data_IF_182306397405
#
_entry.id   IF_182306397405
#
_cell.length_a   1.000
_cell.length_b   1.000
_cell.length_c   1.000
_cell.angle_alpha   90.00
_cell.angle_beta   90.00
_cell.angle_gamma   90.00
#
_symmetry.space_group_name_H-M   'P 1'
#
loop_
_entity.id
_entity.type
_entity.pdbx_description
1 polymer ?
#
# COMPACT_ATOMS: atom_id res chain seq x y z
N UNK A 1 27.45 -25.81 -11.35
CA UNK A 1 27.88 -25.10 -12.25
C UNK A 1 28.55 -25.79 -13.30
N UNK A 2 29.96 -26.52 -12.79
CA UNK A 2 31.23 -27.38 -13.19
C UNK A 2 30.08 -28.42 -14.26
N UNK A 3 29.64 -28.94 -13.13
CA UNK A 3 28.70 -30.51 -13.86
C UNK A 3 27.78 -29.84 -14.95
N UNK A 4 27.28 -29.03 -14.87
CA UNK A 4 26.43 -28.25 -16.11
C UNK A 4 26.91 -28.19 -16.99
N UNK A 5 28.23 -27.58 -17.14
CA UNK A 5 29.12 -26.91 -18.04
C UNK A 5 29.46 -28.58 -19.09
N UNK A 6 30.20 -29.39 -18.33
CA UNK A 6 30.92 -30.65 -18.72
C UNK A 6 29.77 -31.23 -19.58
N UNK A 7 28.41 -31.93 -19.03
CA UNK A 7 27.27 -32.61 -19.49
C UNK A 7 27.30 -31.28 -20.79
N UNK A 8 26.59 -30.27 -21.05
CA UNK A 8 26.07 -29.43 -22.07
C UNK A 8 26.84 -28.59 -22.63
N UNK A 9 28.14 -28.64 -22.81
CA UNK A 9 28.58 -27.83 -23.61
C UNK A 9 28.92 -26.22 -23.86
N UNK A 10 28.24 -25.82 -22.27
CA UNK A 10 27.75 -24.80 -22.03
C UNK A 10 28.74 -23.30 -21.88
N UNK A 11 29.29 -22.40 -22.76
CA UNK A 11 30.01 -21.37 -22.65
C UNK A 11 29.85 -20.80 -21.44
N UNK A 12 31.05 -21.02 -20.08
CA UNK A 12 30.91 -20.73 -18.80
C UNK A 12 31.55 -19.18 -18.96
N UNK A 13 32.72 -18.83 -20.03
CA UNK A 13 32.96 -17.66 -19.74
C UNK A 13 31.66 -16.81 -20.30
N UNK A 14 30.95 -16.87 -21.34
CA UNK A 14 29.67 -16.03 -21.87
C UNK A 14 28.36 -15.90 -20.19
N UNK A 15 28.55 -17.76 -19.34
CA UNK A 15 27.68 -17.60 -18.40
C UNK A 15 27.96 -16.59 -17.45
N UNK A 16 29.27 -16.62 -16.90
CA UNK A 16 30.15 -15.88 -15.98
C UNK A 16 30.19 -13.98 -16.51
N UNK A 17 29.67 -13.77 -17.71
CA UNK A 17 29.57 -12.13 -18.13
C UNK A 17 28.50 -12.06 -18.11
N UNK A 18 27.02 -12.55 -17.46
CA UNK A 18 26.49 -12.45 -16.89
C UNK A 18 26.31 -12.58 -15.19
N UNK A 19 25.58 -11.77 -14.32
CA UNK A 19 25.23 -11.51 -13.20
C UNK A 19 24.53 -12.95 -13.07
N UNK A 20 25.77 -13.62 -12.33
CA UNK A 20 24.43 -15.72 -11.32
C UNK A 20 23.51 -15.16 -10.88
N UNK A 21 23.72 -13.66 -10.06
CA UNK A 21 22.24 -13.69 -9.07
C UNK A 21 20.97 -13.44 -9.69
N UNK A 22 19.84 -13.82 -9.08
CA UNK A 22 18.70 -13.70 -9.35
C UNK A 22 18.23 -12.15 -10.29
N UNK A 23 19.05 -11.60 -9.48
CA UNK A 23 18.83 -10.06 -9.61
C UNK A 23 20.36 -9.13 -10.28
N UNK A 24 20.52 -8.38 -10.60
CA UNK A 24 21.91 -7.36 -10.74
C UNK A 24 22.06 -6.90 -10.24
N UNK A 25 23.77 -6.92 -9.82
CA UNK A 25 24.35 -6.37 -8.41
C UNK A 25 24.23 -4.87 -8.49
N UNK A 26 24.08 -4.57 -9.77
CA UNK A 26 23.64 -2.93 -9.79
C UNK A 26 22.46 -2.40 -8.55
N UNK A 27 21.54 -3.35 -8.49
CA UNK A 27 20.02 -3.35 -7.81
C UNK A 27 20.24 -3.80 -6.43
N UNK A 28 21.25 -4.11 -5.93
CA UNK A 28 21.24 -4.76 -4.85
C UNK A 28 22.28 -4.24 -4.19
N UNK A 29 22.24 -3.39 -2.26
CA UNK A 29 23.47 -3.48 -1.49
C UNK A 29 24.45 -4.57 -1.48
N UNK A 30 25.56 -3.95 -0.84
CA UNK A 30 26.70 -5.24 -0.87
C UNK A 30 25.94 -6.57 0.78
N UNK A 31 24.69 -6.33 1.05
CA UNK A 31 24.58 -6.96 2.01
C UNK A 31 23.28 -7.91 1.60
N UNK A 32 23.03 -7.52 0.26
CA UNK A 32 21.89 -8.30 -0.51
C UNK A 32 20.62 -7.93 -0.41
N UNK A 33 20.00 -6.84 0.16
CA UNK A 33 18.88 -5.96 0.20
C UNK A 33 19.11 -5.13 -1.40
N UNK A 34 17.69 -5.21 -1.80
CA UNK A 34 17.33 -4.43 -2.80
C UNK A 34 17.27 -2.73 -2.68
N UNK A 35 18.42 -2.14 -3.90
CA UNK A 35 18.28 -0.94 -3.81
C UNK A 35 17.15 -0.07 -4.68
N UNK A 36 16.61 0.63 -3.11
CA UNK A 36 15.31 1.34 -2.98
C UNK A 36 15.33 2.57 -3.60
N UNK A 37 15.28 3.08 -4.83
CA UNK A 37 14.52 4.33 -5.40
C UNK A 37 13.27 5.00 -4.50
N UNK A 38 13.35 6.28 -3.95
CA UNK A 38 12.23 6.57 -4.10
C UNK A 38 11.16 6.47 -5.43
N UNK A 39 10.09 6.10 -4.82
CA UNK A 39 9.28 5.79 -6.28
C UNK A 39 9.09 7.41 -6.65
N UNK A 40 8.75 8.50 -5.63
CA UNK A 40 8.41 9.44 -6.32
C UNK A 40 9.74 10.37 -7.52
N UNK A 41 11.15 9.60 -7.10
CA UNK A 41 12.42 10.84 -8.01
C UNK A 41 12.01 10.59 -9.18
N UNK A 42 11.71 9.44 -9.93
CA UNK A 42 11.74 9.94 -11.61
C UNK A 42 10.35 10.77 -12.06
N UNK A 43 9.22 10.86 -10.99
CA UNK A 43 8.18 11.62 -11.15
C UNK A 43 8.30 13.01 -10.98
N UNK A 44 9.34 13.06 -10.12
CA UNK A 44 9.32 14.58 -9.72
C UNK A 44 10.24 15.52 -10.93
N UNK A 45 11.60 14.61 -11.24
CA UNK A 45 12.19 14.86 -12.47
C UNK A 45 11.56 15.15 -14.18
N UNK A 46 10.80 14.14 -13.76
CA UNK A 46 9.46 14.18 -15.16
C UNK A 46 8.90 15.81 -15.56
N UNK A 47 8.48 16.09 -13.63
CA UNK A 47 7.40 17.40 -13.62
C UNK A 47 8.28 18.73 -14.11
N UNK A 48 9.62 18.65 -14.08
CA UNK A 48 10.30 20.00 -13.73
C UNK A 48 10.11 20.15 -15.63
N UNK A 49 10.43 18.95 -16.57
CA UNK A 49 10.83 19.45 -17.76
C UNK A 49 8.68 19.43 -18.38
N UNK A 50 7.55 19.74 -17.83
CA UNK A 50 6.31 20.12 -18.50
C UNK A 50 5.74 21.10 -17.61
N UNK A 51 5.73 22.16 -18.61
CA UNK A 51 4.55 23.09 -17.76
C UNK A 51 3.03 22.43 -18.03
N UNK A 52 2.65 22.34 -16.80
CA UNK A 52 1.40 22.23 -16.78
C UNK A 52 0.47 23.31 -16.37
N UNK A 53 -0.68 23.41 -16.46
CA UNK A 53 -1.60 24.20 -16.27
C UNK A 53 -2.63 23.41 -14.86
N UNK A 54 -3.09 24.00 -13.79
CA UNK A 54 -4.17 23.16 -12.80
C UNK A 54 -5.28 23.33 -14.20
N UNK A 55 -5.63 21.93 -13.74
CA UNK A 55 -7.29 21.64 -13.85
C UNK A 55 -8.46 22.62 -13.08
N UNK A 56 -9.08 23.52 -13.77
CA UNK A 56 -9.67 24.37 -13.33
C UNK A 56 -11.41 23.29 -12.65
N UNK A 57 -11.49 22.48 -12.75
CA UNK A 57 -12.41 21.54 -11.82
C UNK A 57 -12.01 20.20 -12.04
N UNK A 58 -12.34 19.20 -10.79
CA UNK A 58 -12.16 17.97 -11.19
C UNK A 58 -13.24 17.05 -10.87
N UNK A 59 -13.47 16.15 -11.94
CA UNK A 59 -14.55 15.22 -12.19
C UNK A 59 -14.67 14.42 -11.17
N UNK A 60 -13.30 13.90 -11.03
CA UNK A 60 -13.07 12.48 -10.52
C UNK A 60 -12.27 12.56 -9.66
N UNK A 61 -12.42 12.05 -7.84
CA UNK A 61 -11.51 11.76 -7.13
C UNK A 61 -11.14 10.76 -6.89
N UNK A 62 -9.84 10.01 -6.98
CA UNK A 62 -9.53 8.92 -6.29
C UNK A 62 -8.67 9.05 -5.57
N UNK A 63 -9.37 8.51 -3.87
CA UNK A 63 -8.33 8.57 -2.94
C UNK A 63 -8.16 6.72 -2.29
N UNK A 64 -6.93 6.75 -1.74
CA UNK A 64 -6.53 5.82 -0.68
C UNK A 64 -6.90 5.94 0.65
N UNK A 65 -8.19 4.78 0.84
CA UNK A 65 -8.58 5.53 2.14
C UNK A 65 -7.29 5.02 3.71
N UNK A 66 -6.96 4.18 3.42
CA UNK A 66 -5.78 4.02 4.34
C UNK A 66 -5.00 5.00 5.29
N UNK A 67 -4.98 5.86 3.74
CA UNK A 67 -3.80 7.04 3.33
C UNK A 67 -4.45 8.32 3.82
N UNK A 68 -6.00 8.13 3.63
CA UNK A 68 -6.41 9.75 4.23
C UNK A 68 -6.64 9.31 6.06
N UNK A 69 -6.76 8.17 6.20
CA UNK A 69 -7.15 7.51 7.89
C UNK A 69 -5.71 7.88 8.27
N UNK A 70 -4.44 7.63 7.77
CA UNK A 70 -2.89 8.29 8.33
C UNK A 70 -3.05 9.84 8.48
N UNK A 71 -3.70 10.84 7.50
CA UNK A 71 -3.59 12.28 7.63
C UNK A 71 -4.66 12.59 8.70
N UNK A 72 -5.79 11.96 9.19
CA UNK A 72 -6.65 12.49 9.88
C UNK A 72 -5.99 13.05 11.19
N UNK A 73 -6.38 14.39 11.15
CA UNK A 73 -6.10 15.09 12.77
C UNK A 73 -7.39 15.20 13.95
N UNK A 74 -6.72 14.87 15.17
CA UNK A 74 -7.95 14.59 16.04
C UNK A 74 -8.61 13.29 16.11
N UNK A 75 -7.73 12.08 15.70
CA UNK A 75 -8.98 10.89 15.45
C UNK A 75 -10.33 10.81 16.95
N UNK A 76 -11.10 10.38 16.55
CA UNK A 76 -12.38 10.17 17.25
C UNK A 76 -11.70 9.02 17.96
N UNK A 77 -12.70 9.19 19.30
CA UNK A 77 -11.91 7.83 20.91
C UNK A 77 -12.73 6.64 20.31
N UNK A 78 -14.33 6.63 19.70
CA UNK A 78 -14.66 5.37 19.19
C UNK A 78 -14.47 4.89 17.68
N UNK A 79 -14.70 3.82 17.88
CA UNK A 79 -14.06 3.24 16.24
C UNK A 79 -15.85 3.09 15.28
N UNK A 80 -16.63 3.89 16.08
CA UNK A 80 -18.20 4.21 14.99
C UNK A 80 -18.14 5.67 14.78
N UNK A 81 -17.55 6.18 15.09
CA UNK A 81 -16.98 7.82 15.12
C UNK A 81 -15.85 8.26 14.11
N UNK A 82 -15.01 7.23 13.92
CA UNK A 82 -13.77 7.16 12.61
C UNK A 82 -14.67 7.49 11.50
N UNK A 83 -15.75 6.57 11.26
CA UNK A 83 -16.35 6.75 9.62
C UNK A 83 -16.71 7.80 9.98
N UNK A 84 -17.42 8.45 10.37
CA UNK A 84 -18.47 9.40 10.82
C UNK A 84 -16.95 11.09 10.13
N UNK A 85 -15.87 10.96 10.70
CA UNK A 85 -15.06 11.80 10.67
C UNK A 85 -14.60 11.70 9.33
N UNK A 86 -14.02 10.27 8.86
CA UNK A 86 -13.63 10.00 7.35
C UNK A 86 -14.82 10.97 6.16
N UNK A 87 -15.79 10.12 6.38
CA UNK A 87 -17.09 11.12 5.74
C UNK A 87 -17.20 12.27 5.77
N UNK A 88 -16.57 12.81 6.85
CA UNK A 88 -16.77 14.65 6.66
C UNK A 88 -15.76 15.02 6.25
N UNK A 89 -14.31 14.46 6.27
CA UNK A 89 -13.52 14.49 5.45
C UNK A 89 -13.26 14.72 3.82
N UNK A 90 -13.85 13.60 3.32
CA UNK A 90 -14.28 13.44 1.95
C UNK A 90 -15.54 14.38 2.03
N UNK A 91 -16.02 14.78 2.19
CA UNK A 91 -17.36 15.94 1.53
C UNK A 91 -16.48 17.01 1.63
N UNK A 92 -15.70 17.39 2.20
CA UNK A 92 -14.98 19.02 1.90
C UNK A 92 -14.15 19.16 1.02
N UNK A 93 -14.10 17.75 0.52
CA UNK A 93 -13.32 17.85 -1.14
C UNK A 93 -14.48 18.22 -2.07
N UNK A 94 -13.61 18.68 -2.77
CA UNK A 94 -14.73 19.40 -4.18
C UNK A 94 -13.93 18.46 -5.63
N UNK A 95 -14.67 17.63 -5.94
CA UNK A 95 -15.20 17.01 -6.86
C UNK A 95 -16.64 16.26 -7.41
N UNK A 96 -17.31 16.19 -8.44
CA UNK A 96 -18.35 15.85 -8.91
C UNK A 96 -18.68 14.02 -8.82
N UNK A 97 -17.48 13.49 -8.47
CA UNK A 97 -17.46 11.99 -7.53
C UNK A 97 -16.06 11.99 -6.90
N UNK A 98 -16.76 10.91 -6.05
CA UNK A 98 -15.48 10.72 -5.33
C UNK A 98 -15.56 9.45 -4.73
N UNK A 99 -14.42 8.48 -5.00
CA UNK A 99 -14.13 7.11 -4.91
C UNK A 99 -13.09 7.23 -3.99
N UNK A 100 -13.07 6.74 -2.62
CA UNK A 100 -12.34 6.21 -1.44
C UNK A 100 -12.23 4.80 -1.68
N UNK A 101 -11.13 4.68 -2.22
CA UNK A 101 -10.80 2.83 -2.33
C UNK A 101 -9.66 2.40 -1.15
N UNK A 102 -10.27 1.35 -0.45
CA UNK A 102 -9.57 0.35 0.55
C UNK A 102 -8.69 -0.02 0.04
N UNK A 103 -7.23 -0.34 -0.05
CA UNK A 103 -6.57 -1.91 -0.99
C UNK A 103 -6.89 -3.20 0.43
N UNK A 104 -6.94 -4.40 -0.31
CA UNK A 104 -7.17 -5.70 0.11
C UNK A 104 -5.99 -6.25 0.10
N UNK A 105 -5.08 -6.42 1.04
CA UNK A 105 -4.24 -7.65 0.98
C UNK A 105 -4.23 -8.94 0.75
N UNK A 106 -4.15 -9.49 -0.37
CA UNK A 106 -4.34 -10.90 -0.70
C UNK A 106 -2.44 -11.41 -0.85
N UNK A 107 -2.90 -13.32 -0.65
CA UNK A 107 -1.72 -13.89 -0.85
C UNK A 107 -1.76 -15.01 -1.42
N UNK A 108 -1.20 -15.27 -2.21
CA UNK A 108 0.73 -14.65 -3.47
C UNK A 108 -0.45 -13.47 -4.10
N UNK A 109 0.78 -12.29 -3.78
CA UNK A 109 0.57 -11.06 -4.24
C UNK A 109 2.63 -10.62 -4.40
N UNK A 110 2.70 -9.80 -5.76
CA UNK A 110 4.02 -9.27 -5.90
C UNK A 110 4.13 -8.49 -4.70
N UNK A 111 3.72 -8.02 -4.00
CA UNK A 111 3.93 -7.31 -3.33
C UNK A 111 3.86 -7.93 -1.66
N UNK A 112 4.39 -9.70 -1.46
CA UNK A 112 4.14 -10.34 -0.13
C UNK A 112 5.98 -9.79 0.50
N UNK A 113 6.78 -9.55 -0.74
CA UNK A 113 7.87 -9.54 -0.35
C UNK A 113 8.61 -7.71 0.82
N UNK A 114 7.79 -7.18 0.41
CA UNK A 114 7.44 -5.73 0.91
C UNK A 114 7.06 -5.95 2.42
N UNK A 115 5.76 -6.83 2.22
CA UNK A 115 4.64 -6.62 3.09
C UNK A 115 5.78 -7.75 4.26
N UNK A 116 6.39 -8.51 3.80
CA UNK A 116 7.27 -9.44 4.95
C UNK A 116 8.22 -8.64 5.68
N UNK A 117 8.75 -7.33 4.68
CA UNK A 117 9.88 -6.43 5.81
C UNK A 117 9.12 -5.53 6.42
N UNK A 118 7.77 -4.88 6.37
CA UNK A 118 6.84 -4.59 6.84
C UNK A 118 6.53 -5.41 8.57
N UNK A 119 6.84 -6.52 8.08
CA UNK A 119 5.72 -7.54 9.25
C UNK A 119 5.96 -7.82 10.87
N UNK A 120 6.53 -6.48 11.23
CA UNK A 120 7.12 -6.08 12.88
C UNK A 120 5.98 -6.25 13.59
N UNK A 121 4.75 -6.21 12.96
CA UNK A 121 3.78 -6.17 13.86
C UNK A 121 2.28 -6.34 13.13
N UNK A 122 2.43 -7.42 12.06
CA UNK A 122 1.42 -7.89 11.39
C UNK A 122 0.68 -8.78 11.71
N UNK A 123 0.86 -10.11 12.73
CA UNK A 123 0.15 -10.96 13.07
C UNK A 123 -0.49 -11.13 14.46
N UNK A 124 -0.31 -9.54 15.11
CA UNK A 124 -1.68 -10.15 16.19
C UNK A 124 -2.67 -9.83 15.78
N UNK A 125 -3.56 -10.86 16.62
CA UNK A 125 -5.09 -10.68 16.00
C UNK A 125 -5.74 -9.67 16.67
N UNK A 126 -6.33 -9.16 16.01
CA UNK A 126 -7.51 -7.80 16.61
C UNK A 126 -8.64 -7.87 16.04
N UNK A 127 -9.56 -7.69 17.21
CA UNK A 127 -10.98 -7.77 17.04
C UNK A 127 -11.63 -6.30 17.49
N UNK A 128 -12.43 -5.47 17.08
CA UNK A 128 -13.53 -4.66 17.07
C UNK A 128 -14.71 -5.17 17.49
N UNK A 129 -15.02 -5.09 18.81
CA UNK A 129 -16.42 -5.69 19.46
C UNK A 129 -17.47 -4.85 18.99
N UNK A 130 -17.06 -4.06 18.79
CA UNK A 130 -18.25 -2.66 18.21
C UNK A 130 -18.14 -1.67 18.32
N UNK A 131 -19.01 -0.41 17.34
CA UNK A 131 -18.64 0.32 17.21
C UNK A 131 -18.45 1.48 18.48
N UNK A 132 -18.80 1.72 19.57
CA UNK A 132 -18.58 2.00 20.71
C UNK A 132 -17.56 2.01 21.84
N UNK A 133 -17.03 0.46 21.21
CA UNK A 133 -15.75 0.23 21.79
C UNK A 133 -14.02 1.34 21.72
N UNK A 134 -13.90 2.05 22.22
CA UNK A 134 -12.96 3.11 22.28
C UNK A 134 -11.77 2.37 21.40
N UNK A 135 -11.19 3.29 21.02
CA UNK A 135 -9.90 2.80 20.14
C UNK A 135 -8.13 2.82 21.10
N UNK A 136 -7.07 2.19 20.64
CA UNK A 136 -6.03 2.61 21.29
C UNK A 136 -5.52 4.19 21.27
N UNK A 137 -5.17 4.71 22.05
CA UNK A 137 -4.12 5.88 22.53
C UNK A 137 -3.67 6.36 20.99
N UNK A 138 -2.44 4.94 20.53
CA UNK A 138 -1.89 5.09 19.05
C UNK A 138 -2.37 4.79 18.07
N UNK A 139 -3.32 5.19 17.16
CA UNK A 139 -3.96 4.55 16.08
C UNK A 139 -3.35 4.57 14.86
N UNK A 140 -2.00 5.56 14.84
CA UNK A 140 -1.44 5.49 13.57
C UNK A 140 -0.62 3.95 13.77
N UNK A 141 -0.34 3.34 14.96
CA UNK A 141 -0.02 2.19 14.81
C UNK A 141 -0.32 1.20 14.85
N UNK A 142 -1.69 1.15 15.09
CA UNK A 142 -2.80 -0.03 14.32
C UNK A 142 -2.79 0.22 13.34
N UNK A 143 -3.06 1.32 12.68
CA UNK A 143 -3.30 0.97 10.96
C UNK A 143 -2.10 0.25 10.45
N UNK A 144 -0.98 -0.24 11.34
CA UNK A 144 0.31 -1.01 10.48
C UNK A 144 -0.37 -2.50 10.54
N UNK A 145 -1.38 -2.66 11.54
CA UNK A 145 -1.50 -4.09 11.93
C UNK A 145 -2.59 -4.43 10.62
N UNK A 146 -2.78 -5.45 9.67
CA UNK A 146 -3.34 -5.91 8.91
C UNK A 146 -5.25 -6.62 9.61
N UNK A 147 -5.37 -7.13 10.37
CA UNK A 147 -6.07 -7.72 10.47
C UNK A 147 -7.06 -6.78 11.35
N UNK A 148 -6.18 -5.55 11.89
CA UNK A 148 -6.95 -3.93 12.29
C UNK A 148 -7.66 -3.38 11.22
N UNK A 149 -6.75 -3.47 10.01
CA UNK A 149 -7.55 -2.76 8.93
C UNK A 149 -8.77 -3.21 8.32
N UNK A 150 -8.55 -4.80 8.33
CA UNK A 150 -9.86 -5.80 8.12
C UNK A 150 -10.74 -4.76 9.00
N UNK A 151 -10.50 -5.24 10.52
CA UNK A 151 -11.85 -5.05 11.00
C UNK A 151 -12.45 -3.76 11.37
N UNK A 152 -11.42 -2.51 10.98
CA UNK A 152 -11.87 -1.53 10.68
C UNK A 152 -13.25 -1.34 9.55
N UNK A 153 -12.57 -1.75 8.49
CA UNK A 153 -13.21 -1.63 7.15
C UNK A 153 -15.03 -2.01 7.30
N UNK A 154 -14.32 -3.40 8.11
CA UNK A 154 -16.05 -4.29 8.59
C UNK A 154 -16.75 -3.41 9.32
N UNK A 155 -16.52 -2.55 10.17
CA UNK A 155 -17.43 -0.94 10.95
C UNK A 155 -17.69 0.00 9.39
N UNK A 156 -16.64 0.24 9.06
CA UNK A 156 -16.73 1.44 7.78
C UNK A 156 -17.92 0.86 6.63
N UNK A 157 -18.23 -0.98 6.75
CA UNK A 157 -19.16 -1.07 5.69
C UNK A 157 -20.64 -0.87 6.46
N UNK A 158 -20.68 -1.52 7.98
CA UNK A 158 -21.86 -1.28 8.66
C UNK A 158 -22.17 -0.29 8.98
N UNK A 159 -21.41 0.83 9.13
CA UNK A 159 -22.06 2.83 9.33
C UNK A 159 -22.03 3.30 8.44
N UNK A 160 -21.56 3.32 7.08
CA UNK A 160 -21.30 4.12 5.92
C UNK A 160 -22.46 3.78 4.97
N UNK A 161 -22.28 2.28 4.55
CA UNK A 161 -23.26 1.50 3.48
C UNK A 161 -23.50 2.45 2.13
N UNK A 162 -22.35 2.84 1.59
CA UNK A 162 -22.62 2.52 -0.24
C UNK A 162 -22.14 3.43 -0.64
N UNK A 163 -20.91 4.27 0.00
CA UNK A 163 -20.23 5.06 -0.90
C UNK A 163 -18.45 4.65 -0.97
N UNK A 164 -18.03 3.68 -0.57
CA UNK A 164 -16.55 2.82 -0.06
C UNK A 164 -16.48 1.79 -1.28
N UNK A 165 -15.84 1.76 -2.30
CA UNK A 165 -15.61 0.22 -3.01
C UNK A 165 -14.11 -0.39 -2.07
N UNK A 166 -14.24 -1.68 -1.93
CA UNK A 166 -13.42 -2.78 -1.81
C UNK A 166 -13.31 -3.07 -2.81
N UNK A 167 -11.62 -2.64 -3.24
CA UNK A 167 -11.38 -2.77 -4.20
C UNK A 167 -10.31 -4.07 -4.08
N UNK A 168 -10.65 -5.18 -5.04
CA UNK A 168 -9.38 -6.14 -4.94
C UNK A 168 -8.23 -5.25 -6.09
N UNK A 169 -7.13 -5.45 -5.42
CA UNK A 169 -6.30 -4.47 -6.53
C UNK A 169 -5.80 -5.98 -6.91
N UNK A 170 -5.98 -5.35 -8.94
CA UNK A 170 -5.45 -6.94 -9.74
C UNK A 170 -5.00 -8.00 -9.48
N UNK A 171 -5.31 -8.65 -9.22
CA UNK A 171 -4.55 -10.30 -9.34
C UNK A 171 -4.31 -10.43 -11.21
N UNK A 172 -3.39 -10.22 -11.74
CA UNK A 172 -3.32 -10.57 -12.89
C UNK A 172 -2.97 -11.74 -12.95
N UNK A 173 -3.71 -12.41 -13.29
CA UNK A 173 -2.93 -13.65 -14.20
C UNK A 173 -2.22 -14.01 -15.10
#
# INVERSE_FOLDING_TARGET
MLGISMDYNVDISKILSCPITSVPLSMCHLDGTICKTNKSALMKCLEEEVQHEQPHHIDVLIINGFFLLHTMKNVPKTFGNIPKKLLQMVTHLNASRIDVIFDQYFTPSIKDYEHSQRLESAQLEYTITGPEQIRSTDFAKELKNLNFKEALWLIFLFHIGLLMKWCPLLATK
#
